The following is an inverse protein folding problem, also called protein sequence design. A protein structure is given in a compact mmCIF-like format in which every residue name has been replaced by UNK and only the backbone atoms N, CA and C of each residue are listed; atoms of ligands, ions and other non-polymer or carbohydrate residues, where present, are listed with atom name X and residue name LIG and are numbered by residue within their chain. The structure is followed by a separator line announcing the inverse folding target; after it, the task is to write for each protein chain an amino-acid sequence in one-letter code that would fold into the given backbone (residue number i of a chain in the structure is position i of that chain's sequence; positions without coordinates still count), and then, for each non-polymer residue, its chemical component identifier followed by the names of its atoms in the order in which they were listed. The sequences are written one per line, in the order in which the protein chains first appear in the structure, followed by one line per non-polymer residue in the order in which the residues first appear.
data_IF_803466039826
#
_entry.id   IF_803466039826
#
_cell.length_a   1.000
_cell.length_b   1.000
_cell.length_c   1.000
_cell.angle_alpha   90.00
_cell.angle_beta   90.00
_cell.angle_gamma   90.00
#
_symmetry.space_group_name_H-M   'P 1'
#
loop_
_entity.id
_entity.type
_entity.pdbx_description
1 polymer ?
#
# COMPACT_ATOMS: atom_id res chain seq x y z
N UNK A 1 -8.38 16.74 2.75
CA UNK A 1 -6.78 16.21 2.80
C UNK A 1 -6.45 15.72 1.86
N UNK A 2 -5.48 16.05 0.61
CA UNK A 2 -4.78 15.36 -0.08
C UNK A 2 -3.75 14.49 0.17
N UNK A 3 -4.15 12.65 -0.77
CA UNK A 3 -3.66 11.73 -0.21
C UNK A 3 -2.84 11.72 -1.17
N UNK A 4 -1.88 11.56 -1.21
CA UNK A 4 -0.64 10.90 -2.04
C UNK A 4 -0.43 9.33 -1.86
N UNK A 5 -0.57 8.44 -2.50
CA UNK A 5 -0.46 7.22 -2.44
C UNK A 5 0.73 6.42 -3.18
N UNK A 6 1.62 5.87 -2.67
CA UNK A 6 2.89 5.36 -3.15
C UNK A 6 2.86 3.55 -2.45
N UNK A 7 2.97 2.77 -3.17
CA UNK A 7 3.40 1.11 -3.18
C UNK A 7 4.71 0.79 -2.16
N UNK A 8 4.78 0.00 -1.38
CA UNK A 8 6.11 -0.13 -0.62
C UNK A 8 6.41 -1.80 -0.51
N UNK A 9 7.84 -2.05 -0.72
CA UNK A 9 8.74 -3.16 -0.49
C UNK A 9 9.58 -2.96 0.72
N UNK A 10 9.29 -4.28 1.50
CA UNK A 10 10.24 -4.51 2.42
C UNK A 10 10.80 -5.57 2.12
N UNK A 11 12.84 -5.96 1.96
CA UNK A 11 12.82 -6.69 2.06
C UNK A 11 13.64 -7.92 3.27
N UNK A 12 12.94 -7.39 4.35
CA UNK A 12 12.99 -8.05 5.67
C UNK A 12 11.87 -8.05 6.40
N UNK A 13 11.70 -9.33 6.37
CA UNK A 13 11.10 -10.00 7.34
C UNK A 13 9.99 -9.52 8.05
N UNK A 14 9.12 -8.86 7.58
CA UNK A 14 7.33 -8.45 8.55
C UNK A 14 6.69 -8.26 7.04
N UNK A 15 5.62 -9.77 7.12
CA UNK A 15 4.52 -9.47 6.35
C UNK A 15 3.74 -7.84 6.28
N UNK A 16 3.83 -6.84 6.32
CA UNK A 16 3.66 -6.07 6.36
C UNK A 16 3.27 -5.28 5.03
N UNK A 17 1.88 -4.42 4.30
CA UNK A 17 2.21 -3.99 3.68
C UNK A 17 2.08 -2.69 4.02
N UNK A 18 2.74 -1.69 3.39
CA UNK A 18 2.39 -0.17 3.61
C UNK A 18 2.42 0.34 2.81
N UNK A 19 0.98 1.64 3.07
CA UNK A 19 0.76 2.44 2.23
C UNK A 19 1.39 4.01 2.58
N UNK A 20 1.66 5.28 1.73
CA UNK A 20 2.57 5.66 2.23
C UNK A 20 1.84 6.87 1.88
N UNK A 21 1.09 8.00 2.56
CA UNK A 21 0.65 9.26 2.77
C UNK A 21 2.12 10.43 2.91
N UNK A 22 1.65 11.35 1.58
CA UNK A 22 2.25 12.75 2.42
C UNK A 22 1.66 13.32 3.46
N UNK A 23 2.43 14.37 4.61
CA UNK A 23 1.75 14.72 5.19
C UNK A 23 2.78 16.11 5.61
N UNK A 24 1.81 16.74 5.06
CA UNK A 24 2.73 18.75 5.04
C UNK A 24 2.62 19.46 6.48
N UNK A 25 2.52 18.25 7.17
CA UNK A 25 2.47 18.75 9.09
C UNK A 25 2.78 17.86 9.76
N UNK A 26 4.23 17.27 9.73
CA UNK A 26 5.14 16.40 10.74
C UNK A 26 6.40 17.16 11.06
N UNK A 27 6.46 17.70 12.38
CA UNK A 27 7.89 18.01 13.25
C UNK A 27 8.29 16.90 13.79
N UNK A 28 9.44 16.82 12.68
CA UNK A 28 10.46 15.49 12.47
C UNK A 28 10.89 15.49 13.91
N UNK A 29 11.31 16.33 14.74
CA UNK A 29 11.59 16.06 15.97
C UNK A 29 10.91 15.08 17.40
N UNK A 30 9.83 14.64 17.06
CA UNK A 30 8.50 13.41 17.79
C UNK A 30 9.13 12.22 16.63
N UNK A 31 9.82 11.15 16.80
CA UNK A 31 10.05 10.46 16.03
C UNK A 31 9.04 9.19 16.74
N UNK A 32 7.59 9.51 15.38
CA UNK A 32 6.11 9.02 15.98
C UNK A 32 6.27 7.75 14.92
N UNK A 33 6.85 6.63 15.90
CA UNK A 33 6.44 5.20 16.06
C UNK A 33 4.72 5.45 16.66
N UNK A 34 3.49 5.95 16.24
CA UNK A 34 2.79 5.60 17.26
C UNK A 34 2.06 4.91 16.98
N UNK A 35 1.56 3.88 17.90
CA UNK A 35 1.18 2.28 17.46
C UNK A 35 -0.15 2.95 17.95
N UNK A 36 -1.06 3.72 17.10
CA UNK A 36 -2.55 3.41 17.11
C UNK A 36 -3.39 2.23 17.20
N UNK A 37 -4.07 2.38 18.10
CA UNK A 37 -5.55 1.37 17.99
C UNK A 37 -5.76 1.97 16.05
N UNK A 38 -6.08 0.67 15.37
CA UNK A 38 -7.02 0.69 14.15
C UNK A 38 -8.32 1.25 13.95
N UNK A 39 -8.56 2.40 14.19
CA UNK A 39 -9.46 3.34 13.89
C UNK A 39 -10.01 3.23 12.67
N UNK A 40 -11.38 2.46 12.24
CA UNK A 40 -11.56 1.99 10.85
C UNK A 40 -11.71 3.42 9.82
N UNK A 41 -12.03 4.47 10.15
CA UNK A 41 -12.17 5.50 9.89
C UNK A 41 -11.11 6.61 9.50
N UNK A 42 -9.98 6.48 9.54
CA UNK A 42 -8.61 6.84 9.99
C UNK A 42 -7.78 7.13 8.16
N UNK A 43 -8.15 5.84 7.78
CA UNK A 43 -7.65 5.06 6.20
C UNK A 43 -8.59 4.71 5.50
N UNK A 44 -9.63 5.53 5.11
CA UNK A 44 -10.52 4.85 4.49
C UNK A 44 -10.76 4.39 2.75
N UNK A 45 -9.48 4.56 2.43
CA UNK A 45 -9.21 4.06 1.26
C UNK A 45 -8.49 2.40 0.78
N UNK A 46 -7.88 2.64 2.52
CA UNK A 46 -6.79 1.10 2.59
C UNK A 46 -7.69 -0.25 2.42
N UNK A 47 -7.29 -1.29 1.85
CA UNK A 47 -7.84 -2.37 1.85
C UNK A 47 -6.66 -3.04 1.48
N UNK A 48 -7.32 -4.53 2.73
CA UNK A 48 -6.52 -5.32 2.86
C UNK A 48 -6.97 -6.98 1.96
N UNK A 49 -6.45 -7.48 1.12
CA UNK A 49 -6.12 -8.41 0.20
C UNK A 49 -5.88 -9.54 0.49
N UNK A 50 -6.63 -10.98 0.97
CA UNK A 50 -6.13 -11.88 0.49
C UNK A 50 -6.43 -12.38 -0.79
N UNK A 51 -5.07 -12.61 -1.42
CA UNK A 51 -4.61 -12.85 -2.47
C UNK A 51 -4.29 -15.00 -2.54
N UNK A 52 -5.42 -15.42 -2.73
CA UNK A 52 -5.54 -16.98 -3.53
C UNK A 52 -5.00 -17.17 -4.49
N UNK A 53 -3.81 -18.64 -4.54
CA UNK A 53 -3.14 -19.13 -5.50
C UNK A 53 -3.16 -20.49 -5.17
N UNK A 54 -2.53 -20.89 -6.68
CA UNK A 54 -3.19 -22.41 -6.85
C UNK A 54 -2.30 -23.11 -5.42
N UNK A 55 -1.20 -22.85 -4.94
CA UNK A 55 -0.30 -23.47 -4.11
C UNK A 55 -0.16 -22.63 -2.68
N UNK A 56 -0.81 -21.66 -2.79
CA UNK A 56 -0.72 -20.52 -0.81
C UNK A 56 -1.56 -19.80 -1.16
N UNK A 57 -2.11 -19.11 0.17
CA UNK A 57 -2.12 -17.80 0.64
C UNK A 57 -1.59 -17.39 1.04
N UNK A 58 -1.54 -15.37 0.38
CA UNK A 58 -0.75 -14.29 1.09
C UNK A 58 -1.71 -13.47 1.52
N UNK A 59 -1.12 -12.42 2.04
CA UNK A 59 -1.92 -11.34 1.97
C UNK A 59 -0.76 -9.99 1.74
N UNK A 60 -1.67 -9.12 0.96
CA UNK A 60 -1.17 -7.70 0.48
C UNK A 60 -2.23 -7.07 0.61
N UNK A 61 -2.35 -5.64 0.87
CA UNK A 61 -2.84 -4.39 0.79
C UNK A 61 -2.80 -3.99 -0.67
N UNK A 62 -4.00 -2.61 -0.91
CA UNK A 62 -4.39 -2.15 -1.73
C UNK A 62 -5.12 -0.70 -1.29
N UNK A 63 -5.29 -0.29 -2.56
CA UNK A 63 -5.69 1.08 -2.32
C UNK A 63 -7.15 1.27 -2.93
N UNK A 64 -8.33 2.13 -2.70
CA UNK A 64 -9.40 2.41 -3.57
C UNK A 64 -9.33 3.32 -4.02
N UNK A 65 -9.53 3.42 -5.09
CA UNK A 65 -9.15 4.20 -6.30
C UNK A 65 -10.11 5.04 -6.98
N UNK A 66 -11.23 4.49 -7.01
CA UNK A 66 -12.69 4.69 -7.85
C UNK A 66 -13.53 3.76 -7.03
N UNK A 67 -14.55 3.72 -7.02
CA UNK A 67 -15.35 3.28 -6.25
C UNK A 67 -15.70 1.82 -7.21
N UNK A 68 -14.81 1.56 -7.87
CA UNK A 68 -14.92 -0.24 -8.32
C UNK A 68 -13.84 -0.50 -8.57
N UNK A 69 -12.33 0.53 -8.18
CA UNK A 69 -10.84 -0.37 -9.00
C UNK A 69 -10.06 0.09 -7.40
N UNK A 70 -9.26 -0.89 -6.87
CA UNK A 70 -8.53 -0.65 -6.21
C UNK A 70 -6.90 -0.94 -6.97
N UNK A 71 -6.08 -0.08 -6.06
CA UNK A 71 -4.32 -0.38 -6.61
C UNK A 71 -3.93 -1.16 -5.71
N UNK A 72 -3.23 -1.93 -6.17
CA UNK A 72 -2.12 -2.72 -5.55
C UNK A 72 -1.19 -3.13 -6.65
N UNK A 73 -0.01 -4.03 -5.55
CA UNK A 73 0.81 -4.52 -6.28
C UNK A 73 1.30 -5.52 -7.59
N UNK A 74 1.69 -5.19 -8.89
CA UNK A 74 1.79 -6.36 -9.80
C UNK A 74 2.29 -7.89 -8.88
N UNK A 75 3.38 -8.15 -8.21
CA UNK A 75 3.64 -9.31 -7.58
C UNK A 75 2.21 -9.60 -6.57
N UNK A 76 1.16 -9.04 -5.85
CA UNK A 76 -0.22 -9.50 -5.15
C UNK A 76 -0.78 -9.98 -6.55
N UNK A 77 -1.48 -10.06 -7.63
CA UNK A 77 -1.85 -10.56 -8.31
C UNK A 77 -1.14 -11.29 -9.33
N UNK A 78 0.16 -11.67 -9.64
CA UNK A 78 0.92 -12.62 -10.49
C UNK A 78 0.61 -13.85 -10.04
N UNK A 79 -0.43 -14.68 -11.08
CA UNK A 79 -0.77 -16.18 -10.67
C UNK A 79 -1.73 -15.98 -9.29
N UNK A 80 -2.44 -14.94 -8.93
CA UNK A 80 -3.58 -15.06 -8.41
C UNK A 80 -4.97 -15.60 -9.21
N UNK A 81 -6.05 -16.27 -7.96
CA UNK A 81 -7.14 -17.18 -8.32
C UNK A 81 -8.16 -16.64 -8.22
N UNK A 82 -7.39 -15.91 -6.94
CA UNK A 82 -8.88 -14.84 -6.05
C UNK A 82 -8.60 -14.42 -5.50
N UNK A 83 -9.31 -13.17 -4.82
CA UNK A 83 -9.07 -11.96 -3.87
C UNK A 83 -10.29 -11.83 -3.23
N UNK A 84 -9.94 -11.83 -1.55
CA UNK A 84 -10.93 -11.53 -1.06
C UNK A 84 -10.09 -10.08 -0.36
N UNK A 85 -11.43 -9.54 -0.59
CA UNK A 85 -10.93 -8.11 0.08
C UNK A 85 -11.99 -7.67 0.70
N UNK A 86 -11.28 -6.88 1.76
CA UNK A 86 -12.02 -6.25 3.07
C UNK A 86 -11.63 -4.43 2.75
N UNK A 87 -12.63 -3.92 3.10
CA UNK A 87 -12.65 -2.28 2.62
C UNK A 87 -13.37 -1.72 4.10
N UNK A 88 -13.27 -0.66 4.30
CA UNK A 88 -14.26 0.26 6.04
C UNK A 88 -13.92 -0.05 7.21
N UNK A 89 -12.85 -1.02 7.19
CA UNK A 89 -11.96 -1.76 8.29
C UNK A 89 -10.85 -1.81 7.88
N UNK A 90 -10.28 -1.50 9.59
CA UNK A 90 -8.76 -1.21 9.59
C UNK A 90 -8.40 -2.51 10.58
N UNK A 91 -9.27 -2.91 10.44
CA UNK A 91 -8.71 -4.27 11.78
C UNK A 91 -9.23 -5.79 10.48
N UNK A 92 -8.29 -6.75 10.63
CA UNK A 92 -8.39 -7.45 9.66
C UNK A 92 -8.99 -9.01 10.34
N UNK A 93 -9.08 -9.01 10.97
CA UNK A 93 -9.63 -10.14 12.38
C UNK A 93 -11.51 -9.51 13.18
N UNK A 94 -11.91 -10.43 13.38
CA UNK A 94 -12.93 -9.93 14.30
C UNK A 94 -14.00 -9.53 13.15
N UNK A 95 -15.65 -8.72 13.84
CA UNK A 95 -16.42 -8.48 13.01
C UNK A 95 -16.60 -6.82 13.28
N UNK A 96 -16.47 -6.47 12.25
CA UNK A 96 -16.51 -5.09 12.31
C UNK A 96 -17.89 -4.84 11.35
N UNK A 97 -18.89 -4.03 11.77
CA UNK A 97 -20.40 -3.65 10.93
C UNK A 97 -19.99 -2.36 9.68
N UNK A 98 -18.79 -2.01 9.70
CA UNK A 98 -18.59 -0.90 8.09
C UNK A 98 -17.63 -1.70 7.33
N UNK A 99 -17.39 -3.00 7.68
CA UNK A 99 -16.29 -3.74 6.76
C UNK A 99 -17.34 -4.41 5.57
N UNK A 100 -16.59 -4.05 3.98
CA UNK A 100 -17.22 -4.45 3.14
C UNK A 100 -16.36 -5.67 2.57
N UNK A 101 -16.51 -6.92 2.63
CA UNK A 101 -16.01 -8.06 2.10
C UNK A 101 -16.55 -8.05 1.17
N UNK A 102 -15.52 -7.94 -0.15
CA UNK A 102 -15.87 -8.69 -2.06
C UNK A 102 -15.16 -9.55 -2.06
N UNK A 103 -15.23 -10.49 -3.22
CA UNK A 103 -14.57 -11.35 -3.75
C UNK A 103 -14.91 -11.49 -5.28
N UNK A 104 -13.25 -11.24 -5.83
CA UNK A 104 -13.38 -11.13 -6.96
C UNK A 104 -11.76 -12.17 -7.42
N UNK A 105 -12.03 -11.94 -9.29
CA UNK A 105 -11.33 -12.73 -10.01
C UNK A 105 -10.41 -11.53 -10.68
N UNK A 106 -11.01 -10.45 -10.86
CA UNK A 106 -10.79 -9.53 -12.15
C UNK A 106 -9.45 -8.71 -11.89
N UNK A 107 -8.40 -8.77 -12.67
CA UNK A 107 -7.02 -7.84 -12.40
C UNK A 107 -6.96 -7.36 -13.48
N UNK A 108 -6.06 -6.34 -13.73
CA UNK A 108 -5.13 -6.10 -14.83
C UNK A 108 -3.92 -5.73 -14.01
N UNK A 109 -2.68 -6.56 -14.68
CA UNK A 109 -1.54 -6.96 -14.02
C UNK A 109 -0.97 -5.50 -15.23
N UNK A 110 0.11 -4.50 -14.85
CA UNK A 110 0.84 -3.46 -16.06
C UNK A 110 1.80 -5.06 -17.00
N UNK A 111 1.48 -4.60 -18.12
CA UNK A 111 1.78 -5.37 -19.09
C UNK A 111 3.11 -5.76 -19.24
N UNK A 112 4.16 -4.48 -18.51
CA UNK A 112 5.79 -4.67 -18.85
C UNK A 112 6.18 -5.01 -17.19
N UNK A 113 4.92 -5.70 -16.57
CA UNK A 113 5.42 -6.05 -14.82
C UNK A 113 6.35 -7.27 -15.05
N UNK A 114 7.68 -7.07 -14.65
CA UNK A 114 8.62 -8.20 -14.43
C UNK A 114 8.73 -9.12 -12.55
N UNK A 115 8.21 -10.44 -13.17
CA UNK A 115 8.24 -10.87 -11.71
C UNK A 115 9.87 -11.18 -11.26
N UNK A 116 10.66 -11.07 -11.97
CA UNK A 116 12.53 -11.48 -11.41
C UNK A 116 13.06 -10.35 -10.69
N UNK A 117 12.90 -8.84 -11.14
CA UNK A 117 13.48 -7.31 -11.39
C UNK A 117 12.13 -6.82 -10.35
N UNK A 118 11.11 -7.00 -10.34
CA UNK A 118 9.78 -6.35 -10.08
C UNK A 118 9.57 -4.73 -10.24
N UNK A 119 9.86 -4.80 -11.78
CA UNK A 119 9.86 -3.30 -12.71
C UNK A 119 8.67 -3.17 -12.90
N UNK A 120 8.08 -2.04 -12.74
CA UNK A 120 6.69 -1.76 -12.99
C UNK A 120 5.59 -2.58 -12.09
N UNK A 121 5.86 -2.98 -10.69
CA UNK A 121 5.32 -3.94 -9.71
C UNK A 121 3.87 -2.76 -9.68
N UNK A 122 3.04 -2.77 -10.25
CA UNK A 122 1.56 -2.23 -10.14
C UNK A 122 0.62 -3.48 -10.85
N UNK A 123 -0.55 -3.09 -9.99
CA UNK A 123 -2.20 -3.83 -11.05
C UNK A 123 -3.08 -3.23 -10.43
N UNK A 124 -4.14 -3.42 -11.01
CA UNK A 124 -5.23 -2.63 -10.38
C UNK A 124 -6.19 -3.81 -10.53
N UNK A 125 -7.18 -4.36 -9.33
CA UNK A 125 -8.24 -5.15 -8.99
C UNK A 125 -9.78 -4.48 -9.33
N UNK A 126 -10.38 -4.84 -10.02
CA UNK A 126 -11.50 -4.85 -10.45
C UNK A 126 -12.22 -4.81 -9.70
N UNK A 127 -13.47 -4.61 -8.60
CA UNK A 127 -14.48 -4.69 -7.76
C UNK A 127 -15.95 -5.66 -8.48
N UNK A 128 -16.06 -6.39 -8.65
CA UNK A 128 -17.34 -6.95 -9.46
C UNK A 128 -18.57 -5.80 -9.30
N UNK A 129 -18.73 -4.96 -8.29
CA UNK A 129 -19.64 -3.89 -8.25
C UNK A 129 -19.34 -2.62 -7.83
N UNK A 130 -19.90 -1.51 -7.91
CA UNK A 130 -19.28 -0.14 -7.61
C UNK A 130 -19.52 0.04 -5.79
N UNK A 131 -19.05 0.31 -5.22
CA UNK A 131 -19.10 0.34 -3.70
C UNK A 131 -19.78 1.40 -3.48
N UNK A 132 -20.37 1.96 -2.28
CA UNK A 132 -20.98 3.16 -2.26
C UNK A 132 -20.13 3.98 -0.99
N UNK A 133 -19.53 5.03 -1.16
CA UNK A 133 -18.36 5.49 -0.80
C UNK A 133 -19.20 6.33 0.68
N UNK A 134 -18.45 6.25 1.89
CA UNK A 134 -18.94 6.73 3.02
C UNK A 134 -17.46 7.19 3.78
N UNK A 135 -17.91 7.39 5.41
CA UNK A 135 -17.11 8.04 6.27
C UNK A 135 -15.82 6.66 6.58
N UNK A 136 -16.25 5.80 6.20
CA UNK A 136 -15.19 4.38 6.33
C UNK A 136 -14.82 3.90 5.42
N UNK A 137 -15.23 3.97 3.98
CA UNK A 137 -14.69 3.76 2.93
C UNK A 137 -14.48 5.13 1.69
N UNK A 138 -13.62 5.64 1.46
CA UNK A 138 -13.10 6.77 0.71
C UNK A 138 -12.41 6.23 -0.33
N UNK A 139 -11.91 6.47 -1.68
CA UNK A 139 -11.02 7.09 -2.78
C UNK A 139 -9.69 7.88 -2.31
N UNK A 140 -8.72 7.14 -2.24
CA UNK A 140 -7.67 8.45 -2.57
C UNK A 140 -7.09 8.97 -3.76
N UNK A 141 -6.63 9.94 -3.66
CA UNK A 141 -6.08 10.64 -4.85
C UNK A 141 -4.72 10.07 -5.12
N UNK A 142 -4.63 10.12 -7.11
CA UNK A 142 -2.89 10.09 -7.10
C UNK A 142 -2.19 11.29 -7.20
N UNK A 143 -0.85 11.37 -7.07
CA UNK A 143 -0.03 12.04 -7.18
C UNK A 143 -0.89 13.03 -8.51
N UNK A 144 -0.11 14.56 -8.88
CA UNK A 144 -0.41 14.91 -9.68
C UNK A 144 1.19 15.66 -10.08
N UNK A 145 2.01 15.43 -9.71
CA UNK A 145 2.98 16.31 -9.56
C UNK A 145 4.50 14.99 -8.82
N UNK A 146 6.07 15.04 -9.37
CA UNK A 146 6.90 14.22 -8.59
C UNK A 146 7.22 14.57 -7.20
N UNK A 147 7.46 13.41 -6.67
CA UNK A 147 8.02 13.49 -5.35
C UNK A 147 9.10 14.01 -4.81
N UNK A 148 9.40 14.94 -3.84
CA UNK A 148 10.34 15.73 -3.77
C UNK A 148 11.51 15.38 -2.98
N UNK A 149 12.72 15.14 -3.17
CA UNK A 149 13.88 14.28 -1.96
C UNK A 149 13.16 15.26 -0.69
N UNK A 150 14.01 14.13 0.21
CA UNK A 150 13.26 14.78 1.98
C UNK A 150 11.69 14.78 1.96
N UNK A 151 11.03 14.97 1.08
CA UNK A 151 9.65 14.52 1.45
C UNK A 151 9.58 13.44 2.67
N UNK A 152 8.36 13.87 3.72
CA UNK A 152 7.68 12.58 4.28
C UNK A 152 6.66 11.74 3.89
N UNK A 153 6.50 10.75 4.49
CA UNK A 153 5.62 9.61 4.22
C UNK A 153 4.88 8.82 5.74
N UNK A 154 3.70 9.17 5.94
CA UNK A 154 3.31 8.11 6.53
C UNK A 154 3.07 6.63 5.84
N UNK A 155 3.52 5.25 6.55
CA UNK A 155 3.27 4.05 5.61
C UNK A 155 1.84 3.50 6.87
N UNK A 156 1.17 2.50 6.58
CA UNK A 156 0.18 1.92 6.95
C UNK A 156 0.10 0.16 7.36
N UNK A 157 0.57 -0.30 7.68
CA UNK A 157 0.44 -1.83 8.14
C UNK A 157 0.18 -2.57 8.89
N UNK A 158 -1.02 -3.68 8.31
CA UNK A 158 -1.32 -4.42 9.53
C UNK A 158 -0.24 -5.34 9.73
N UNK A 159 0.06 -5.40 10.84
CA UNK A 159 1.04 -6.45 11.54
C UNK A 159 0.18 -7.11 12.45
N UNK A 160 0.49 -8.65 12.30
CA UNK A 160 0.27 -9.97 13.10
C UNK A 160 1.06 -9.92 14.33
N UNK A 161 0.88 -9.34 15.30
CA UNK A 161 1.50 -9.88 16.76
C UNK A 161 1.14 -10.59 17.03
N UNK A 162 1.18 -12.20 17.43
CA UNK A 162 1.30 -13.12 18.33
C UNK A 162 0.55 -13.31 19.26
N UNK A 163 0.18 -12.06 19.85
CA UNK A 163 -0.24 -11.92 21.05
C UNK A 163 -1.51 -11.11 21.54
N UNK A 164 -1.72 -10.08 20.56
CA UNK A 164 -2.67 -9.26 20.76
C UNK A 164 -3.51 -8.44 19.06
N UNK A 165 -4.58 -8.27 19.22
CA UNK A 165 -5.62 -7.46 17.79
C UNK A 165 -4.71 -7.15 17.76
N UNK A 166 -5.07 -6.97 15.63
CA UNK A 166 -4.62 -6.76 14.96
C UNK A 166 -4.37 -5.07 14.73
N UNK A 167 -3.43 -4.97 14.76
CA UNK A 167 -3.54 -2.57 14.74
C UNK A 167 -2.64 -2.61 13.41
N UNK A 168 -3.34 -1.35 12.93
CA UNK A 168 -2.54 -0.76 12.10
C UNK A 168 -1.56 0.00 13.04
N UNK A 169 0.02 -0.39 12.60
CA UNK A 169 1.04 0.60 12.44
C UNK A 169 1.22 1.21 11.84
N UNK A 170 1.97 2.66 12.27
CA UNK A 170 2.23 4.02 11.00
C UNK A 170 3.27 3.77 11.67
N UNK A 171 4.11 4.05 10.42
CA UNK A 171 5.30 4.48 10.20
C UNK A 171 6.20 5.73 9.68
N UNK A 172 6.98 6.56 9.93
CA UNK A 172 7.61 7.80 9.24
C UNK A 172 8.65 7.18 7.85
N UNK A 173 8.52 7.30 6.79
CA UNK A 173 9.57 7.03 5.63
C UNK A 173 10.20 8.45 4.87
N UNK A 174 11.10 8.78 4.89
CA UNK A 174 11.39 10.22 3.78
C UNK A 174 12.10 9.79 3.05
N UNK A 175 11.89 10.04 1.45
CA UNK A 175 11.96 9.94 0.31
C UNK A 175 13.85 10.37 0.71
N UNK A 176 14.24 9.41 -0.46
CA UNK A 176 16.10 9.35 -0.75
C UNK A 176 16.10 9.81 -2.39
N UNK A 177 17.35 10.09 -2.43
CA UNK A 177 17.45 10.42 -4.25
C UNK A 177 18.05 8.67 -4.95
N UNK A 178 17.81 8.76 -5.65
CA UNK A 178 18.08 7.00 -6.35
C UNK A 178 19.64 6.70 -6.31
N UNK A 179 20.57 7.54 -6.16
CA UNK A 179 21.89 7.44 -5.99
C UNK A 179 22.45 7.23 -4.11
N UNK A 180 21.22 7.82 -3.71
CA UNK A 180 21.80 7.39 -2.19
C UNK A 180 21.27 6.12 -1.80
N UNK A 181 19.99 5.81 -2.26
CA UNK A 181 19.50 4.39 -2.10
C UNK A 181 20.68 3.18 -3.03
N UNK A 182 21.09 3.31 -4.10
CA UNK A 182 22.26 2.46 -4.80
C UNK A 182 23.27 1.97 -3.74
N UNK A 183 23.70 3.08 -3.02
CA UNK A 183 24.60 3.42 -2.23
C UNK A 183 24.27 2.31 -1.00
N UNK A 184 23.10 1.74 -0.84
CA UNK A 184 23.04 0.88 0.40
C UNK A 184 22.26 -0.22 0.19
N UNK A 185 23.04 -0.94 -0.66
CA UNK A 185 22.81 -2.57 -1.41
C UNK A 185 21.72 -2.27 -2.38
N UNK A 186 21.01 -1.79 -2.46
CA UNK A 186 19.95 -1.65 -3.56
C UNK A 186 20.42 -1.57 -5.10
N UNK A 187 20.65 -2.55 -5.94
CA UNK A 187 22.14 -2.35 -7.25
C UNK A 187 20.39 -2.23 -7.87
N UNK A 188 19.20 -1.94 -7.93
CA UNK A 188 18.37 -2.47 -9.20
C UNK A 188 17.22 -1.21 -8.62
N UNK A 189 17.52 0.22 -8.72
CA UNK A 189 16.44 0.77 -8.26
C UNK A 189 16.77 1.51 -9.85
N UNK A 190 15.38 2.00 -10.50
CA UNK A 190 15.00 2.62 -11.84
C UNK A 190 14.79 4.22 -11.59
N UNK A 191 14.61 4.68 -12.62
CA UNK A 191 14.19 6.02 -12.49
C UNK A 191 12.36 6.06 -12.05
N UNK A 192 11.96 5.01 -12.73
CA UNK A 192 10.52 5.13 -12.46
C UNK A 192 9.98 4.07 -10.80
N UNK A 193 11.09 4.58 -10.10
CA UNK A 193 11.09 4.12 -8.51
C UNK A 193 11.35 5.13 -7.89
N UNK A 194 10.70 5.48 -6.72
CA UNK A 194 11.02 6.51 -5.62
C UNK A 194 12.07 5.21 -4.66
N UNK A 195 12.75 5.60 -3.75
CA UNK A 195 13.55 5.19 -2.54
C UNK A 195 12.86 5.71 -1.18
N UNK A 196 12.53 4.94 -0.24
CA UNK A 196 12.10 5.72 1.00
C UNK A 196 13.15 5.09 2.17
N UNK A 197 13.50 5.82 3.22
CA UNK A 197 14.11 5.20 4.39
C UNK A 197 13.31 5.51 5.66
N UNK A 198 13.33 4.77 6.47
CA UNK A 198 12.44 4.75 7.66
C UNK A 198 13.14 5.38 8.96
N UNK A 199 13.19 5.50 9.95
CA UNK A 199 13.86 6.05 11.12
C UNK A 199 14.04 4.44 12.18
N UNK A 200 15.05 4.28 12.61
CA UNK A 200 15.69 3.53 13.70
C UNK A 200 15.20 1.91 13.25
N UNK A 201 16.61 0.90 13.09
CA UNK A 201 16.11 -0.08 12.19
C UNK A 201 14.72 -0.61 11.72
N UNK A 202 13.99 0.34 10.96
CA UNK A 202 13.20 0.26 9.36
C UNK A 202 14.35 -0.19 8.20
N UNK A 203 13.98 -0.69 7.63
CA UNK A 203 14.92 -0.68 6.23
C UNK A 203 14.64 0.28 5.73
N UNK A 204 15.08 0.27 3.98
CA UNK A 204 15.15 0.90 2.85
C UNK A 204 13.77 0.13 2.10
N UNK A 205 13.46 0.82 1.42
CA UNK A 205 12.11 0.27 1.04
C UNK A 205 11.77 1.20 -0.35
N UNK A 206 11.73 0.60 -1.46
CA UNK A 206 11.83 1.05 -3.04
C UNK A 206 10.80 0.69 -3.49
N UNK A 207 9.89 1.93 -3.75
CA UNK A 207 8.34 2.07 -4.71
C UNK A 207 8.48 2.33 -6.09
N UNK A 208 7.70 1.77 -7.15
CA UNK A 208 6.98 2.06 -8.52
C UNK A 208 6.59 3.05 -8.35
N UNK A 209 6.93 4.44 -9.11
CA UNK A 209 6.30 5.85 -9.29
C UNK A 209 5.04 5.60 -10.40
N UNK A 210 3.87 5.85 -9.96
CA UNK A 210 2.69 6.09 -11.55
C UNK A 210 2.25 7.31 -11.14
N UNK A 211 2.75 7.60 -12.27
CA UNK A 211 2.12 9.23 -12.60
C UNK A 211 0.40 9.67 -13.47
N UNK A 212 0.32 8.00 -14.19
CA UNK A 212 -0.71 8.32 -15.21
C UNK A 212 -0.78 6.55 -15.28
N UNK A 213 -2.44 6.85 -14.56
CA UNK A 213 -3.26 5.08 -14.32
C UNK A 213 -4.30 6.11 -15.53
N UNK A 214 -4.87 5.59 -16.22
CA UNK A 214 -6.06 5.54 -17.19
C UNK A 214 -7.30 4.54 -16.86
N UNK A 215 -7.73 4.79 -15.85
CA UNK A 215 -8.56 3.97 -15.53
C UNK A 215 -9.87 4.07 -16.30
N UNK A 216 -10.11 2.83 -17.18
CA UNK A 216 -11.08 2.79 -17.96
C UNK A 216 -12.34 2.43 -17.07
N UNK A 217 -13.40 3.48 -17.52
CA UNK A 217 -14.66 3.61 -16.71
C UNK A 217 -15.65 2.71 -17.41
#
# INVERSE_FOLDING_TARGET
MDYLILFLFLSTLSVGFFLALKNKNIDVSKGLLTRELAQSDKYPFAAAIYVKTTTNTSFCGGTLLTNQWILTAGQCVYGAELFTIYLGSNDVEGDNPNRITVITTDYVLYPDFNPETLQHDVALIKLPMPIELNEYVRRADLPKRDVEIGATFITINWAQSSDQEPRVNTNLLTVLSNTECTMTNYNRITQDMICLSGSYNEGICVVSVIFNINVVN
#
